data_IF_972962242861
#
_entry.id   IF_972962242861
#
_cell.length_a   1.000
_cell.length_b   1.000
_cell.length_c   1.000
_cell.angle_alpha   90.00
_cell.angle_beta   90.00
_cell.angle_gamma   90.00
#
_symmetry.space_group_name_H-M   'P 1'
#
loop_
_entity.id
_entity.type
_entity.pdbx_description
1 polymer ?
#
# COMPACT_ATOMS: atom_id res chain seq x y z
N UNK A 1 5.48 -9.69 20.45
CA UNK A 1 5.98 -9.16 18.81
C UNK A 1 6.19 -10.36 17.98
N UNK A 2 5.62 -10.26 16.61
CA UNK A 2 5.48 -10.90 15.55
C UNK A 2 6.89 -10.65 14.86
N UNK A 3 7.84 -11.34 14.51
CA UNK A 3 8.76 -11.56 13.90
C UNK A 3 9.59 -12.53 12.96
N UNK A 4 10.34 -12.38 11.85
CA UNK A 4 10.52 -13.19 11.06
C UNK A 4 11.44 -14.88 11.43
N UNK A 5 11.27 -14.74 12.71
CA UNK A 5 12.15 -16.29 13.25
C UNK A 5 10.81 -17.10 14.39
N UNK A 6 9.94 -16.12 14.54
CA UNK A 6 8.77 -16.80 15.54
C UNK A 6 7.27 -16.60 15.05
N UNK A 7 6.73 -16.16 14.24
CA UNK A 7 5.74 -16.40 13.75
C UNK A 7 4.99 -17.55 13.44
N UNK A 8 5.96 -18.67 12.31
CA UNK A 8 5.47 -19.95 12.34
C UNK A 8 4.95 -20.49 14.21
N UNK A 9 5.44 -20.34 15.33
CA UNK A 9 5.70 -20.71 16.15
C UNK A 9 4.37 -20.18 16.93
N UNK A 10 4.41 -18.89 16.82
CA UNK A 10 3.24 -18.36 17.74
C UNK A 10 2.00 -18.94 16.46
N UNK A 11 1.93 -18.49 15.36
CA UNK A 11 0.55 -19.15 14.40
C UNK A 11 -0.01 -21.00 14.72
N UNK A 12 0.89 -21.43 15.44
CA UNK A 12 1.45 -22.71 15.24
C UNK A 12 0.20 -23.16 16.85
N UNK A 13 0.82 -22.61 17.50
CA UNK A 13 0.62 -22.25 19.13
C UNK A 13 -0.87 -22.19 19.27
N UNK A 14 -1.41 -21.21 18.64
CA UNK A 14 -2.87 -20.39 18.33
C UNK A 14 -3.72 -21.42 17.89
N UNK A 15 -3.20 -22.22 16.94
CA UNK A 15 -3.81 -23.33 15.95
C UNK A 15 -4.14 -24.72 16.84
N UNK A 16 -3.13 -24.73 17.65
CA UNK A 16 -3.22 -25.72 18.36
C UNK A 16 -4.63 -25.48 19.87
N UNK A 17 -4.36 -24.54 20.42
CA UNK A 17 -5.07 -23.94 21.60
C UNK A 17 -6.73 -23.65 21.21
N UNK A 18 -7.31 -24.44 19.93
CA UNK A 18 -8.62 -24.17 19.47
C UNK A 18 -9.57 -24.85 20.64
N UNK A 19 -9.85 -25.19 21.54
CA UNK A 19 -10.62 -25.52 22.98
C UNK A 19 -11.51 -25.65 22.13
N UNK A 20 -12.11 -26.30 21.15
CA UNK A 20 -13.34 -26.22 20.11
C UNK A 20 -13.97 -24.78 19.45
N UNK A 21 -12.99 -23.66 19.86
CA UNK A 21 -13.85 -22.99 19.04
C UNK A 21 -12.53 -22.23 18.03
N UNK A 22 -12.87 -21.79 16.47
CA UNK A 22 -12.49 -21.39 16.00
C UNK A 22 -11.78 -20.24 15.80
N UNK A 23 -10.30 -19.59 15.78
CA UNK A 23 -9.80 -18.22 16.12
C UNK A 23 -9.82 -17.25 15.29
N UNK A 24 -10.36 -16.30 15.16
CA UNK A 24 -10.17 -15.57 14.56
C UNK A 24 -9.16 -14.05 14.63
N UNK A 25 -7.97 -14.55 14.10
CA UNK A 25 -6.98 -13.52 13.96
C UNK A 25 -6.87 -11.92 13.47
N UNK A 26 -6.92 -11.15 14.22
CA UNK A 26 -6.90 -9.95 13.80
C UNK A 26 -5.02 -9.41 13.60
N UNK A 27 -5.07 -9.67 11.86
CA UNK A 27 -3.67 -9.81 11.65
C UNK A 27 -3.18 -7.92 11.32
N UNK A 28 -1.69 -7.87 12.09
CA UNK A 28 -1.61 -6.07 12.02
C UNK A 28 -0.18 -6.40 11.33
N UNK A 29 0.24 -7.83 10.80
CA UNK A 29 1.62 -7.80 9.89
C UNK A 29 1.49 -7.30 8.94
N UNK A 30 2.65 -5.99 8.46
CA UNK A 30 2.38 -5.09 7.41
C UNK A 30 3.79 -4.96 6.95
N UNK A 31 4.63 -5.92 6.68
CA UNK A 31 5.92 -5.71 6.53
C UNK A 31 6.42 -6.15 4.96
N UNK A 32 7.24 -5.74 4.50
CA UNK A 32 8.10 -5.93 3.35
C UNK A 32 8.61 -7.36 3.33
N UNK A 33 8.86 -7.80 4.05
CA UNK A 33 10.15 -9.21 4.74
C UNK A 33 11.43 -8.71 4.03
N UNK A 34 11.28 -7.76 2.99
CA UNK A 34 13.06 -7.88 3.02
C UNK A 34 14.11 -7.07 3.63
N UNK A 35 13.65 -6.20 4.59
CA UNK A 35 14.00 -5.46 5.78
C UNK A 35 13.91 -6.04 7.08
N UNK A 36 13.07 -7.48 7.21
CA UNK A 36 12.81 -8.20 8.71
C UNK A 36 11.87 -7.98 9.06
N UNK A 37 10.90 -7.00 8.63
CA UNK A 37 9.75 -7.19 8.98
C UNK A 37 8.77 -8.08 8.28
N UNK A 38 7.73 -9.11 9.18
CA UNK A 38 6.86 -10.07 8.95
C UNK A 38 5.73 -9.60 8.02
N UNK A 39 5.00 -10.09 6.99
CA UNK A 39 3.86 -9.94 6.22
C UNK A 39 3.35 -10.75 5.60
N UNK A 40 4.21 -10.78 4.45
CA UNK A 40 3.16 -12.16 3.15
C UNK A 40 3.64 -13.72 4.10
N UNK A 41 4.51 -13.63 4.21
CA UNK A 41 4.66 -15.44 5.01
C UNK A 41 4.05 -15.63 6.13
N UNK A 42 3.55 -14.45 7.09
CA UNK A 42 2.30 -14.59 7.99
C UNK A 42 1.05 -15.21 7.45
N UNK A 43 0.58 -14.56 6.28
CA UNK A 43 -0.31 -14.65 5.46
C UNK A 43 -0.91 -16.21 4.81
N UNK A 44 0.60 -16.74 4.71
CA UNK A 44 0.35 -18.41 3.98
C UNK A 44 0.80 -18.73 5.19
N UNK A 45 0.94 -18.85 6.12
CA UNK A 45 1.04 -19.56 7.60
C UNK A 45 -0.09 -19.59 7.62
N UNK A 46 -1.28 -18.61 7.94
CA UNK A 46 -2.35 -18.61 8.81
C UNK A 46 -3.19 -19.44 7.50
N UNK A 47 -3.34 -19.09 6.11
CA UNK A 47 -3.98 -19.90 5.09
C UNK A 47 -3.83 -21.29 5.09
N UNK A 48 -2.58 -21.92 5.09
CA UNK A 48 -2.05 -23.25 5.35
C UNK A 48 -2.67 -23.99 6.70
N UNK A 49 -2.92 -23.32 7.43
CA UNK A 49 -3.26 -23.52 8.66
C UNK A 49 -5.25 -23.60 8.89
N UNK A 50 -5.76 -23.13 7.56
CA UNK A 50 -7.32 -22.72 7.58
C UNK A 50 -7.76 -22.07 8.64
N UNK A 51 -6.65 -20.99 9.43
CA UNK A 51 -7.16 -19.96 10.34
C UNK A 51 -8.03 -18.82 9.42
N UNK A 52 -8.67 -18.60 9.93
CA UNK A 52 -9.55 -16.93 9.56
C UNK A 52 -8.80 -15.87 10.02
N UNK A 53 -8.46 -14.93 9.29
CA UNK A 53 -8.17 -13.92 9.62
C UNK A 53 -8.39 -12.77 8.65
N UNK A 54 -8.14 -11.42 9.35
CA UNK A 54 -8.36 -10.38 9.11
C UNK A 54 -7.36 -9.67 7.96
N UNK A 55 -7.48 -8.28 7.31
CA UNK A 55 -6.53 -7.82 6.23
C UNK A 55 -6.73 -8.48 4.93
N UNK A 56 -5.55 -8.19 4.38
CA UNK A 56 -5.34 -8.52 3.00
C UNK A 56 -4.80 -10.18 2.74
N UNK A 57 -5.13 -11.07 1.70
CA UNK A 57 -5.08 -12.30 1.08
C UNK A 57 -3.56 -12.11 0.56
N UNK A 58 -3.00 -12.99 0.13
CA UNK A 58 -1.66 -13.61 -0.16
C UNK A 58 -1.59 -12.71 -1.56
N UNK A 59 -2.46 -12.90 -2.36
CA UNK A 59 -1.94 -12.20 -3.80
C UNK A 59 -2.51 -10.20 -3.78
N UNK A 60 -3.08 -10.35 -2.69
CA UNK A 60 -3.13 -8.52 -2.87
C UNK A 60 -2.22 -7.89 -2.18
N UNK A 61 -1.38 -9.13 -0.96
CA UNK A 61 -0.37 -8.65 -0.43
C UNK A 61 0.64 -8.43 -1.69
N UNK A 62 0.93 -9.46 -2.39
CA UNK A 62 2.53 -9.91 -2.89
C UNK A 62 2.14 -8.37 -4.05
N UNK A 63 0.93 -8.54 -4.42
CA UNK A 63 1.02 -7.58 -5.89
C UNK A 63 1.30 -5.80 -5.56
N UNK A 64 0.90 -5.29 -3.64
CA UNK A 64 0.93 -4.33 -3.93
C UNK A 64 2.31 -4.23 -3.07
N UNK A 65 3.33 -5.11 -2.90
CA UNK A 65 4.42 -5.05 -1.85
C UNK A 65 5.39 -4.52 -2.87
N UNK A 66 5.32 -4.97 -4.16
CA UNK A 66 6.06 -4.12 -4.94
C UNK A 66 5.61 -3.00 -5.94
N UNK A 67 6.25 -2.14 -6.05
CA UNK A 67 5.41 -0.62 -6.74
C UNK A 67 5.44 -1.18 -8.10
N UNK A 68 6.41 -2.36 -8.78
CA UNK A 68 6.66 -3.16 -10.46
C UNK A 68 4.92 -3.58 -10.86
N UNK A 69 4.49 -4.82 -9.86
CA UNK A 69 3.54 -5.16 -10.11
C UNK A 69 2.13 -4.27 -10.23
N UNK A 70 2.04 -3.75 -9.19
CA UNK A 70 0.69 -2.92 -8.79
C UNK A 70 0.61 -2.23 -10.05
N UNK A 71 1.72 -1.44 -10.56
CA UNK A 71 1.47 -0.38 -11.30
C UNK A 71 1.22 -1.45 -13.01
N UNK A 72 1.40 -2.26 -13.22
CA UNK A 72 1.19 -3.20 -14.15
C UNK A 72 -0.04 -3.89 -14.36
N UNK A 73 -1.09 -3.83 -13.23
CA UNK A 73 -2.42 -3.77 -12.61
C UNK A 73 -2.96 -2.99 -12.93
N UNK A 74 -2.62 -1.85 -12.63
CA UNK A 74 -2.97 0.00 -12.05
C UNK A 74 -3.03 0.18 -14.35
N UNK A 75 -2.05 -0.39 -14.85
CA UNK A 75 -1.85 -0.21 -16.46
C UNK A 75 -3.17 -1.06 -17.61
N UNK A 76 -2.95 -1.95 -17.08
CA UNK A 76 -3.87 -3.26 -17.61
C UNK A 76 -5.27 -3.02 -17.90
N UNK A 77 -5.55 -2.51 -15.94
CA UNK A 77 -7.08 -1.93 -16.18
C UNK A 77 -7.38 -0.66 -16.53
N UNK A 78 -6.35 0.10 -17.19
CA UNK A 78 -6.31 1.63 -17.47
C UNK A 78 -6.97 2.62 -16.28
N UNK A 79 -6.40 2.35 -15.04
CA UNK A 79 -6.41 2.77 -14.14
C UNK A 79 -5.36 4.22 -13.52
N UNK A 80 -5.46 5.58 -13.66
CA UNK A 80 -4.95 6.47 -14.74
C UNK A 80 -3.89 6.65 -13.09
N UNK A 81 -2.38 6.41 -13.66
CA UNK A 81 -1.47 6.26 -13.00
C UNK A 81 -0.03 7.29 -13.57
N UNK A 82 0.61 8.05 -13.07
CA UNK A 82 1.79 8.92 -13.94
C UNK A 82 2.69 7.37 -14.46
N UNK A 83 3.44 8.44 -15.86
CA UNK A 83 4.31 7.44 -16.70
C UNK A 83 5.53 6.90 -15.41
N UNK A 84 5.67 5.80 -15.47
CA UNK A 84 6.87 4.86 -15.09
C UNK A 84 7.75 3.95 -16.12
N UNK A 85 8.75 3.68 -14.71
CA UNK A 85 9.67 2.46 -15.52
C UNK A 85 10.60 2.19 -13.98
N UNK A 86 11.19 1.22 -14.72
CA UNK A 86 12.10 0.02 -13.88
C UNK A 86 13.74 0.16 -14.01
N UNK A 87 14.62 0.66 -13.59
CA UNK A 87 15.42 0.32 -13.05
C UNK A 87 15.70 -0.98 -12.77
N UNK A 88 16.54 -2.04 -13.43
CA UNK A 88 16.71 -3.26 -12.95
C UNK A 88 18.47 -3.75 -13.32
N UNK A 89 18.74 -3.10 -14.34
CA UNK A 89 20.30 -3.06 -14.60
C UNK A 89 21.20 -2.97 -13.75
N UNK A 90 22.04 -3.50 -13.20
CA UNK A 90 23.35 -3.69 -12.34
C UNK A 90 24.00 -2.16 -12.60
N UNK A 91 24.13 -2.32 -13.86
CA UNK A 91 24.64 -0.94 -14.11
C UNK A 91 23.54 0.57 -13.55
N UNK A 92 23.05 0.89 -13.56
CA UNK A 92 21.98 1.44 -13.15
C UNK A 92 21.15 2.07 -14.71
N UNK A 93 21.38 2.02 -15.96
CA UNK A 93 21.06 2.98 -17.11
C UNK A 93 20.32 3.15 -17.15
N UNK A 94 20.67 4.42 -17.27
CA UNK A 94 19.39 5.43 -17.00
C UNK A 94 18.66 6.66 -18.33
N UNK A 95 19.52 5.53 -19.43
CA UNK A 95 19.62 6.39 -20.84
C UNK A 95 18.01 7.17 -21.45
N UNK A 96 17.91 8.24 -21.54
CA UNK A 96 16.56 8.46 -22.24
C UNK A 96 15.15 8.15 -21.29
N UNK A 97 15.40 7.91 -19.79
CA UNK A 97 14.15 7.65 -19.03
C UNK A 97 13.46 8.92 -19.08
N UNK A 98 14.37 10.12 -18.38
CA UNK A 98 13.55 11.49 -18.57
C UNK A 98 12.56 11.79 -19.50
N UNK A 99 12.97 11.33 -20.99
CA UNK A 99 12.39 11.65 -22.07
C UNK A 99 11.06 10.22 -22.11
N UNK A 100 11.03 10.14 -21.75
CA UNK A 100 10.15 8.53 -21.62
C UNK A 100 8.66 8.41 -20.64
N UNK A 101 9.73 9.20 -19.44
CA UNK A 101 8.90 9.12 -18.05
C UNK A 101 8.01 10.87 -18.01
N UNK A 102 8.83 11.43 -18.53
CA UNK A 102 8.53 13.40 -18.45
C UNK A 102 9.30 13.47 -17.09
N UNK A 103 9.46 14.92 -16.92
CA UNK A 103 9.83 15.69 -15.56
C UNK A 103 9.50 16.38 -14.94
N UNK A 104 9.30 16.90 -13.44
CA UNK A 104 10.01 15.70 -12.57
C UNK A 104 10.23 14.64 -12.45
N UNK A 105 10.80 13.87 -12.21
CA UNK A 105 11.23 12.40 -11.74
C UNK A 105 11.28 11.89 -10.31
N UNK A 106 10.44 11.61 -9.90
CA UNK A 106 10.88 10.74 -8.76
C UNK A 106 11.51 9.09 -8.47
N UNK A 107 12.48 9.10 -7.75
CA UNK A 107 12.85 7.75 -7.74
C UNK A 107 12.69 7.01 -6.55
N UNK A 108 12.23 5.71 -6.74
CA UNK A 108 11.83 5.25 -5.31
C UNK A 108 12.59 3.52 -5.32
N UNK A 109 12.62 3.33 -4.58
CA UNK A 109 12.53 1.51 -4.44
C UNK A 109 11.44 0.96 -4.84
N UNK A 110 11.64 -0.18 -5.83
CA UNK A 110 10.17 -1.06 -6.30
C UNK A 110 9.80 -1.52 -4.91
N UNK A 111 10.35 -2.65 -4.08
CA UNK A 111 9.95 -2.37 -2.78
C UNK A 111 10.23 -1.77 -1.72
N UNK A 112 9.51 -0.90 -0.33
CA UNK A 112 9.98 -0.54 0.22
C UNK A 112 8.64 0.00 1.37
N UNK A 113 8.27 -0.44 2.58
CA UNK A 113 7.71 0.50 3.47
C UNK A 113 8.17 1.71 4.14
N UNK A 114 7.08 2.64 4.90
CA UNK A 114 7.15 3.88 5.35
C UNK A 114 8.25 4.72 4.83
N UNK A 115 8.47 5.10 2.97
CA UNK A 115 8.85 5.56 2.82
C UNK A 115 10.74 5.47 3.00
N UNK A 116 10.92 4.01 3.31
CA UNK A 116 12.56 4.15 3.06
C UNK A 116 13.19 4.09 1.99
N UNK A 117 14.23 4.44 1.76
CA UNK A 117 14.86 5.04 0.76
C UNK A 117 14.55 6.29 -0.49
N UNK A 118 13.56 6.84 0.07
CA UNK A 118 13.03 7.84 -0.54
C UNK A 118 13.39 9.34 0.57
N UNK A 119 13.99 9.92 -0.37
CA UNK A 119 14.12 11.56 0.53
C UNK A 119 14.19 12.46 -0.55
N UNK A 120 13.69 13.92 -0.20
CA UNK A 120 14.02 14.91 -1.09
C UNK A 120 14.88 15.08 -2.35
N UNK A 121 16.06 14.38 -2.63
CA UNK A 121 17.00 14.01 -3.06
C UNK A 121 16.78 13.10 -4.84
N UNK A 122 15.67 12.37 -3.87
CA UNK A 122 14.96 10.99 -5.44
C UNK A 122 14.03 12.09 -6.65
N UNK A 123 13.75 13.33 -5.70
CA UNK A 123 13.23 14.24 -7.19
C UNK A 123 14.54 15.10 -8.04
N UNK A 124 14.31 14.58 -9.47
CA UNK A 124 15.37 15.16 -10.35
C UNK A 124 14.64 15.22 -11.41
N UNK A 125 15.29 16.68 -12.15
CA UNK A 125 14.85 17.26 -13.17
C UNK A 125 15.87 16.97 -14.42
N UNK A 126 17.32 16.31 -14.64
CA UNK A 126 17.58 16.58 -15.49
C UNK A 126 18.48 14.65 -15.45
N UNK A 127 18.58 14.47 -16.86
CA UNK A 127 19.73 12.94 -16.87
C UNK A 127 20.96 12.86 -16.14
N UNK A 128 21.43 14.15 -16.33
CA UNK A 128 22.23 13.46 -14.99
C UNK A 128 22.12 13.55 -13.33
N UNK A 129 21.23 14.24 -12.97
CA UNK A 129 20.67 13.96 -11.67
C UNK A 129 20.27 12.64 -10.92
N UNK A 130 19.43 12.45 -12.23
CA UNK A 130 18.74 10.74 -12.35
C UNK A 130 20.22 9.61 -12.40
N UNK A 131 20.98 10.12 -13.14
CA UNK A 131 22.23 8.87 -13.26
C UNK A 131 22.59 9.31 -12.25
N UNK A 132 23.14 10.09 -11.51
CA UNK A 132 24.16 10.44 -10.04
C UNK A 132 23.03 9.90 -8.92
N UNK A 133 22.16 9.92 -8.58
CA UNK A 133 21.15 9.80 -7.66
C UNK A 133 20.69 8.22 -7.71
N UNK A 134 20.28 7.42 -9.06
CA UNK A 134 20.66 6.02 -8.85
C UNK A 134 21.99 5.57 -8.79
N UNK A 135 23.37 5.89 -9.05
CA UNK A 135 24.44 5.82 -8.65
C UNK A 135 25.22 5.80 -7.49
N UNK A 136 23.90 6.56 -6.66
CA UNK A 136 24.63 6.80 -4.82
C UNK A 136 23.95 5.84 -4.24
N UNK A 137 22.33 5.55 -4.83
CA UNK A 137 21.40 3.70 -4.34
C UNK A 137 22.34 2.88 -4.82
N UNK A 138 23.00 2.53 -5.86
CA UNK A 138 23.65 1.33 -6.03
C UNK A 138 25.04 1.19 -5.18
N UNK A 139 25.08 2.28 -4.98
CA UNK A 139 26.51 2.38 -3.67
C UNK A 139 25.91 1.65 -2.16
N UNK A 140 25.00 1.94 -2.04
CA UNK A 140 24.40 1.60 -0.88
C UNK A 140 23.60 2.69 -0.06
N UNK A 141 22.60 2.73 0.69
CA UNK A 141 21.83 3.89 1.57
C UNK A 141 21.46 3.12 2.80
N UNK A 142 21.72 3.51 3.77
CA UNK A 142 21.88 3.20 5.35
C UNK A 142 21.84 2.11 5.53
N UNK A 143 22.53 0.88 4.96
CA UNK A 143 22.48 -0.57 5.26
C UNK A 143 20.98 -1.06 4.29
N UNK A 144 20.03 -0.27 3.93
CA UNK A 144 18.59 -1.21 3.28
C UNK A 144 19.21 -1.87 2.56
N UNK A 145 18.29 -2.78 2.25
CA UNK A 145 18.18 -3.64 0.74
C UNK A 145 17.18 -2.71 -0.20
N UNK A 146 17.48 -1.98 -0.73
CA UNK A 146 16.72 -1.04 -1.80
C UNK A 146 16.32 -1.29 -3.24
N UNK A 147 17.12 -2.36 -3.87
CA UNK A 147 17.52 -3.04 -4.87
C UNK A 147 16.50 -4.32 -5.86
N UNK A 148 15.67 -4.44 -3.91
CA UNK A 148 14.47 -5.99 -4.58
C UNK A 148 13.84 -5.35 -5.70
N UNK A 149 13.29 -6.11 -6.94
CA UNK A 149 12.55 -5.77 -8.30
C UNK A 149 13.30 -4.45 -8.79
N UNK A 150 14.78 -3.56 -8.62
CA UNK A 150 15.11 -2.68 -9.11
C UNK A 150 14.81 -0.89 -8.22
N UNK A 151 15.01 -0.56 -9.47
CA UNK A 151 14.67 1.22 -8.58
C UNK A 151 13.62 1.66 -9.43
N UNK A 152 12.26 1.81 -8.69
CA UNK A 152 11.29 2.70 -9.61
C UNK A 152 11.36 4.09 -10.07
N UNK A 153 10.85 4.29 -11.12
CA UNK A 153 10.87 5.60 -11.55
C UNK A 153 9.94 6.01 -12.01
N UNK A 154 8.70 7.41 -11.78
CA UNK A 154 7.66 7.92 -12.11
C UNK A 154 8.06 9.51 -11.94
N UNK A 155 7.10 9.86 -13.28
CA UNK A 155 7.07 11.16 -13.32
C UNK A 155 6.28 11.72 -11.76
N UNK A 156 6.78 12.64 -11.73
CA UNK A 156 6.64 13.41 -9.81
C UNK A 156 5.50 14.39 -10.42
N UNK A 157 4.45 13.88 -10.09
CA UNK A 157 3.29 15.03 -9.80
C UNK A 157 2.80 15.91 -9.20
N UNK A 158 3.51 17.27 -9.15
CA UNK A 158 3.03 18.45 -8.54
C UNK A 158 1.30 18.90 -8.47
N UNK A 159 1.02 18.66 -6.90
CA UNK A 159 -0.25 19.43 -6.45
C UNK A 159 -1.07 18.56 -5.29
N UNK A 160 -1.75 18.98 -4.82
CA UNK A 160 -2.61 18.35 -3.71
C UNK A 160 -2.59 16.58 -3.35
N UNK A 161 -2.26 15.75 -3.07
CA UNK A 161 -2.31 14.58 -2.27
C UNK A 161 -3.33 14.55 -1.50
N UNK A 162 -4.11 12.89 -1.96
CA UNK A 162 -5.26 12.49 -1.24
C UNK A 162 -4.79 11.35 -0.54
N UNK A 163 -5.83 10.69 0.45
CA UNK A 163 -5.58 9.57 0.69
C UNK A 163 -7.23 9.14 1.25
N UNK A 164 -7.56 7.92 0.77
CA UNK A 164 -8.69 7.30 0.65
C UNK A 164 -8.65 5.94 1.76
N UNK A 165 -9.29 5.65 2.46
CA UNK A 165 -9.57 3.84 3.35
C UNK A 165 -10.68 3.32 2.47
N UNK A 166 -10.11 1.98 2.15
CA UNK A 166 -11.05 0.96 1.87
C UNK A 166 -11.17 -0.74 2.56
N UNK A 167 -12.54 -0.71 2.91
CA UNK A 167 -12.26 -1.94 3.99
C UNK A 167 -13.51 -2.88 2.72
N UNK A 168 -13.24 -4.61 3.05
CA UNK A 168 -14.08 -5.52 2.20
C UNK A 168 -13.24 -5.79 1.31
N UNK A 169 -14.07 -6.75 0.72
CA UNK A 169 -12.91 -7.31 -0.62
C UNK A 169 -13.63 -6.82 -1.99
N UNK A 170 -13.11 -6.51 -3.31
CA UNK A 170 -13.43 -5.47 -4.06
C UNK A 170 -14.17 -6.39 -5.46
N UNK A 171 -14.87 -8.13 -4.88
CA UNK A 171 -15.60 -8.98 -5.75
C UNK A 171 -16.77 -8.91 -5.11
N UNK A 172 -17.06 -8.07 -3.27
CA UNK A 172 -18.49 -8.02 -2.80
C UNK A 172 -18.53 -6.61 -2.94
N UNK A 173 -19.14 -6.26 -3.57
CA UNK A 173 -19.10 -4.81 -4.24
C UNK A 173 -20.48 -4.25 -2.94
N UNK A 174 -20.94 -4.73 -2.75
CA UNK A 174 -22.45 -4.38 -1.47
C UNK A 174 -21.55 -4.24 -0.53
N UNK A 175 -20.17 -5.20 0.21
CA UNK A 175 -20.31 -5.32 1.33
C UNK A 175 -18.63 -4.19 1.46
N UNK A 176 -17.79 -3.74 0.09
CA UNK A 176 -16.87 -2.97 0.29
C UNK A 176 -17.44 -1.25 0.13
N UNK A 177 -16.25 -0.90 1.76
CA UNK A 177 -16.88 0.39 1.39
C UNK A 177 -15.57 1.05 1.77
N UNK A 178 -15.34 2.34 0.78
CA UNK A 178 -14.88 3.40 0.73
C UNK A 178 -15.01 4.35 1.07
N UNK A 179 -14.50 4.81 2.60
CA UNK A 179 -14.71 5.74 3.15
C UNK A 179 -14.33 7.11 2.68
N UNK A 180 -14.71 8.67 3.34
CA UNK A 180 -14.86 9.76 2.36
C UNK A 180 -13.07 9.94 2.61
N UNK A 181 -12.20 10.83 1.41
CA UNK A 181 -10.89 11.46 1.10
C UNK A 181 -10.54 12.50 2.37
N UNK A 182 -9.56 12.54 2.63
CA UNK A 182 -9.00 13.79 3.03
C UNK A 182 -7.68 13.99 2.30
N UNK A 183 -7.53 15.49 2.18
CA UNK A 183 -6.25 16.37 1.83
C UNK A 183 -5.56 16.33 2.76
N UNK A 184 -3.59 15.59 2.36
CA UNK A 184 -2.56 15.87 3.01
C UNK A 184 -1.76 17.22 2.60
N UNK A 185 -1.93 18.23 3.48
CA UNK A 185 -1.50 19.32 3.48
C UNK A 185 -0.62 19.53 3.57
N UNK A 186 0.81 19.13 2.79
CA UNK A 186 2.58 19.89 3.61
C UNK A 186 2.05 21.45 3.73
N UNK A 187 3.05 21.62 4.97
CA UNK A 187 3.44 22.49 5.35
C UNK A 187 3.50 24.00 3.95
N UNK A 188 3.64 24.83 3.91
CA UNK A 188 3.76 25.75 3.53
C UNK A 188 5.19 26.33 2.73
N UNK A 189 5.87 26.15 3.64
CA UNK A 189 7.71 26.65 3.30
C UNK A 189 8.48 25.61 2.81
N UNK A 190 7.48 24.47 2.34
CA UNK A 190 8.03 23.55 1.46
C UNK A 190 8.35 23.56 0.58
N UNK A 191 9.10 23.66 -0.53
CA UNK A 191 9.27 23.76 -2.39
C UNK A 191 8.24 22.88 -2.39
N UNK A 192 7.49 23.02 -3.75
CA UNK A 192 6.42 22.05 -4.66
C UNK A 192 7.05 20.67 -4.67
N UNK A 193 8.68 20.67 -4.86
CA UNK A 193 9.08 19.54 -5.11
C UNK A 193 9.42 18.83 -3.99
N UNK A 194 9.13 19.38 -2.77
CA UNK A 194 9.60 18.18 -1.58
C UNK A 194 8.10 18.09 -0.72
N UNK A 195 7.08 18.65 -1.54
CA UNK A 195 5.54 18.14 -0.76
C UNK A 195 5.37 16.94 -0.92
N UNK A 196 5.97 15.66 -0.28
CA UNK A 196 5.90 14.53 -0.31
C UNK A 196 6.34 13.55 0.89
N UNK A 197 6.06 12.57 1.05
CA UNK A 197 6.48 11.85 2.47
C UNK A 197 7.90 11.11 2.06
N UNK A 198 8.96 11.96 2.21
CA UNK A 198 10.19 11.88 2.77
C UNK A 198 10.19 11.01 3.43
N UNK A 199 11.67 9.71 4.09
CA UNK A 199 12.23 9.25 5.17
C UNK A 199 12.05 9.84 6.26
N UNK A 200 13.00 10.87 6.22
CA UNK A 200 13.28 11.84 7.30
C UNK A 200 12.46 12.96 7.81
N UNK A 201 11.51 13.06 6.90
CA UNK A 201 10.56 14.46 7.81
C UNK A 201 9.65 13.29 8.35
N UNK A 202 9.14 12.25 7.61
CA UNK A 202 8.17 11.59 8.23
C UNK A 202 8.56 10.55 9.63
N UNK A 203 9.55 10.36 9.41
CA UNK A 203 10.38 9.64 10.79
C UNK A 203 10.98 10.50 11.60
N UNK A 204 11.14 11.71 11.93
CA UNK A 204 12.21 12.55 11.91
C UNK A 204 13.30 12.66 12.67
N UNK A 205 13.69 11.95 11.79
CA UNK A 205 15.35 11.37 11.89
C UNK A 205 16.52 12.47 11.70
N UNK A 206 16.36 13.11 10.34
CA UNK A 206 16.35 14.65 9.75
C UNK A 206 18.49 13.95 9.78
N UNK A 207 18.26 12.92 9.00
CA UNK A 207 20.48 12.82 8.77
C UNK A 207 20.88 13.50 6.76
N UNK A 208 19.16 13.09 6.25
CA UNK A 208 19.57 13.87 4.40
C UNK A 208 18.87 15.72 4.72
N UNK A 209 17.79 15.78 5.62
CA UNK A 209 16.92 16.40 5.27
C UNK A 209 16.69 17.56 6.66
N UNK A 210 16.66 19.00 6.22
CA UNK A 210 15.90 20.14 7.38
C UNK A 210 14.85 19.44 7.64
N UNK A 211 15.00 19.69 9.23
CA UNK A 211 13.72 19.56 10.50
C UNK A 211 13.01 20.84 10.08
N UNK A 212 11.64 20.31 10.46
CA UNK A 212 10.73 21.26 10.19
C UNK A 212 10.16 22.36 11.11
N UNK A 213 10.32 23.87 11.05
CA UNK A 213 10.62 25.02 11.80
C UNK A 213 9.71 24.13 13.52
N UNK A 214 10.40 24.88 14.60
CA UNK A 214 10.48 24.11 15.38
C UNK A 214 8.17 24.12 15.93
N UNK A 215 7.93 23.02 16.30
CA UNK A 215 6.42 22.98 17.30
C UNK A 215 5.55 23.38 15.55
N UNK A 216 6.15 22.93 14.58
CA UNK A 216 5.30 22.86 12.94
C UNK A 216 5.67 21.73 12.70
N UNK A 217 4.19 20.51 12.22
CA UNK A 217 3.92 19.68 11.51
C UNK A 217 4.34 19.60 10.18
N UNK A 218 4.97 18.87 9.68
CA UNK A 218 5.18 18.49 8.27
C UNK A 218 4.28 18.84 7.62
N UNK A 219 2.83 17.97 7.87
CA UNK A 219 1.51 18.04 6.99
C UNK A 219 0.26 17.76 7.95
N UNK A 220 -0.45 18.91 7.90
CA UNK A 220 -1.85 17.90 8.36
C UNK A 220 -2.96 17.77 7.50
N UNK A 221 -4.10 16.79 8.12
CA UNK A 221 -5.00 16.13 7.24
C UNK A 221 -6.17 17.46 7.28
N UNK A 222 -7.11 17.94 6.07
CA UNK A 222 -8.61 18.38 5.89
C UNK A 222 -9.04 17.78 5.07
N UNK A 223 -10.66 18.01 5.00
CA UNK A 223 -11.30 17.50 4.35
C UNK A 223 -11.42 17.94 2.68
N UNK A 224 -11.83 17.11 1.51
CA UNK A 224 -11.64 17.36 0.41
C UNK A 224 -12.50 18.38 -0.18
N UNK A 225 -12.53 18.68 -1.19
CA UNK A 225 -13.72 19.83 -1.64
C UNK A 225 -14.53 18.59 -2.55
N UNK A 226 -16.30 18.58 -2.20
CA UNK A 226 -17.40 17.87 -2.07
C UNK A 226 -16.79 17.52 -3.34
N UNK A 227 -17.22 18.16 -4.84
CA UNK A 227 -16.68 18.17 -5.80
C UNK A 227 -15.63 17.26 -6.50
N UNK A 228 -14.62 16.77 -5.64
CA UNK A 228 -13.92 15.78 -6.21
C UNK A 228 -13.96 14.31 -5.23
N UNK A 229 -14.74 14.58 -4.46
CA UNK A 229 -14.89 12.95 -3.40
C UNK A 229 -15.42 11.59 -4.25
N UNK A 230 -16.59 12.17 -5.39
CA UNK A 230 -16.86 10.97 -6.19
C UNK A 230 -15.58 10.58 -6.95
N UNK A 231 -14.98 10.88 -7.35
CA UNK A 231 -13.99 10.99 -8.53
C UNK A 231 -12.22 10.28 -7.58
N UNK A 232 -12.50 10.62 -6.35
CA UNK A 232 -11.41 9.81 -5.89
C UNK A 232 -11.91 8.67 -5.28
N UNK A 233 -13.25 8.44 -4.80
CA UNK A 233 -13.94 7.25 -4.44
C UNK A 233 -13.80 6.19 -5.07
N UNK A 234 -13.87 6.76 -6.48
CA UNK A 234 -14.13 6.01 -7.98
C UNK A 234 -13.33 5.37 -8.32
N UNK A 235 -11.57 6.47 -8.31
CA UNK A 235 -10.46 5.96 -8.99
C UNK A 235 -9.98 5.16 -7.86
N UNK A 236 -10.21 4.94 -6.64
CA UNK A 236 -9.35 4.44 -5.43
C UNK A 236 -10.06 2.78 -5.79
N UNK A 237 -11.84 2.64 -5.71
CA UNK A 237 -12.15 1.49 -5.68
C UNK A 237 -11.49 0.66 -6.99
N UNK A 238 -11.30 1.49 -8.42
CA UNK A 238 -10.56 0.83 -9.69
C UNK A 238 -9.56 0.18 -9.45
N UNK A 239 -8.52 0.71 -8.75
CA UNK A 239 -7.38 0.50 -8.13
C UNK A 239 -7.58 -0.60 -7.18
N UNK A 240 -7.88 -0.29 -6.59
CA UNK A 240 -8.37 -1.66 -5.19
C UNK A 240 -8.73 -3.14 -6.05
N UNK A 241 -9.55 -2.95 -7.08
CA UNK A 241 -10.22 -4.26 -8.10
C UNK A 241 -8.87 -4.97 -8.99
N UNK A 242 -8.34 -3.31 -9.74
CA UNK A 242 -7.54 -3.77 -10.22
C UNK A 242 -6.43 -4.76 -9.81
N UNK A 243 -6.14 -4.60 -8.52
CA UNK A 243 -5.22 -5.17 -7.29
C UNK A 243 -5.81 -6.46 -7.14
N UNK A 244 -7.13 -6.93 -7.04
CA UNK A 244 -7.58 -8.26 -6.39
C UNK A 244 -7.73 -7.89 -5.23
N UNK A 245 -8.14 -6.54 -4.63
CA UNK A 245 -8.27 -6.04 -3.58
C UNK A 245 -8.94 -6.94 -2.36
N UNK A 246 -8.76 -6.94 -1.40
CA UNK A 246 -9.20 -8.37 -0.10
C UNK A 246 -8.58 -7.31 1.48
N UNK A 247 -9.70 -7.24 2.53
CA UNK A 247 -9.40 -7.43 3.38
C UNK A 247 -9.97 -5.54 3.70
N UNK A 248 -8.64 -4.82 3.87
CA UNK A 248 -8.61 -3.43 3.61
C UNK A 248 -7.31 -2.78 3.50
N UNK A 249 -7.61 -1.35 2.78
CA UNK A 249 -6.08 -0.76 2.19
C UNK A 249 -6.08 0.85 2.27
N UNK A 250 -5.00 1.32 2.56
CA UNK A 250 -4.91 2.96 2.27
C UNK A 250 -4.89 2.73 0.46
N UNK A 251 -5.08 4.05 0.08
CA UNK A 251 -4.86 4.46 -1.29
C UNK A 251 -4.36 6.04 -1.49
N UNK A 252 -3.32 5.93 -2.00
CA UNK A 252 -3.21 7.51 -2.01
C UNK A 252 -2.79 8.20 -3.23
N UNK A 253 -3.44 8.74 -3.50
CA UNK A 253 -3.74 9.83 -4.90
C UNK A 253 -2.80 11.04 -4.99
N UNK A 254 -2.71 11.66 -6.14
CA UNK A 254 -1.95 12.97 -6.34
C UNK A 254 -2.69 13.63 -7.73
N UNK A 255 -3.00 14.66 -7.76
CA UNK A 255 -4.00 15.78 -8.19
C UNK A 255 -2.80 16.54 -9.04
N UNK A 256 -2.80 16.64 -10.42
CA UNK A 256 -1.45 17.59 -11.15
C UNK A 256 -2.28 18.60 -11.31
N UNK A 257 -1.99 20.04 -10.89
CA UNK A 257 -1.93 21.13 -10.06
C UNK A 257 -2.10 21.77 -11.39
N UNK A 258 -1.99 21.49 -12.92
CA UNK A 258 -1.63 22.29 -14.27
C UNK A 258 -2.97 21.56 -14.81
N UNK A 259 -3.42 20.44 -14.70
CA UNK A 259 -4.51 19.91 -15.53
C UNK A 259 -5.63 19.71 -14.72
N UNK A 260 -5.49 19.57 -13.51
CA UNK A 260 -6.80 19.03 -12.52
C UNK A 260 -7.00 17.51 -12.44
N UNK A 261 -6.00 16.69 -13.31
CA UNK A 261 -5.56 15.58 -13.57
C UNK A 261 -5.34 13.94 -12.32
N UNK A 262 -6.26 13.58 -11.69
CA UNK A 262 -5.92 12.64 -10.90
C UNK A 262 -5.20 11.49 -11.28
N UNK A 263 -4.05 10.61 -9.87
CA UNK A 263 -3.14 10.15 -10.35
C UNK A 263 -3.11 8.98 -9.52
N UNK A 264 -3.06 7.87 -9.67
CA UNK A 264 -2.99 6.99 -8.39
C UNK A 264 -1.61 6.68 -8.27
N UNK A 265 -0.92 7.00 -6.92
CA UNK A 265 0.28 6.93 -6.42
C UNK A 265 0.61 5.25 -5.70
N UNK A 266 0.00 4.60 -5.16
CA UNK A 266 -0.06 3.30 -4.78
C UNK A 266 -1.38 2.96 -3.79
N UNK A 267 -1.44 1.84 -3.62
CA UNK A 267 -2.00 0.77 -2.67
C UNK A 267 -1.38 0.19 -1.63
N UNK A 268 -1.47 0.55 -0.75
CA UNK A 268 -0.95 -0.17 0.67
C UNK A 268 -2.04 -1.18 1.35
N UNK A 269 -1.79 -2.55 1.19
CA UNK A 269 -2.66 -3.58 1.34
C UNK A 269 -1.96 -3.67 2.95
N UNK A 270 -3.36 -3.79 3.83
CA UNK A 270 -3.00 -3.91 5.09
C UNK A 270 -1.98 -3.22 5.61
N UNK A 271 -2.60 -1.52 5.62
CA UNK A 271 -1.96 -0.74 6.23
C UNK A 271 -2.17 -0.80 7.68
N UNK A 272 -1.30 0.23 8.54
CA UNK A 272 -1.49 0.31 10.18
C UNK A 272 -2.91 1.16 10.11
N UNK A 273 -3.23 0.70 11.12
CA UNK A 273 -4.40 0.96 11.48
C UNK A 273 -4.86 2.07 13.09
N UNK A 274 -4.79 3.34 13.01
CA UNK A 274 -4.74 4.11 14.28
C UNK A 274 -6.30 4.64 14.37
N UNK A 275 -6.49 5.18 15.38
CA UNK A 275 -7.27 6.46 15.70
C UNK A 275 -7.01 7.49 15.73
N UNK A 276 -5.43 7.95 15.68
CA UNK A 276 -5.30 9.17 15.99
C UNK A 276 -5.40 10.25 15.19
N UNK A 277 -6.40 11.20 14.92
CA UNK A 277 -6.71 11.93 13.87
C UNK A 277 -6.14 13.20 13.78
N UNK A 278 -5.07 13.33 14.72
CA UNK A 278 -4.04 14.57 14.10
C UNK A 278 -2.73 13.86 13.73
N UNK A 279 -1.94 12.54 13.61
CA UNK A 279 -1.14 12.24 13.25
C UNK A 279 -1.20 11.29 11.90
N UNK A 280 -2.45 10.17 11.77
CA UNK A 280 -2.70 9.01 11.10
C UNK A 280 -3.25 9.51 10.04
N UNK A 281 -3.47 9.19 9.08
CA UNK A 281 -4.25 9.37 7.37
C UNK A 281 -5.54 8.41 8.31
N UNK A 282 -5.65 7.33 8.79
CA UNK A 282 -6.63 6.20 8.63
C UNK A 282 -7.66 7.50 9.75
N UNK A 283 -7.04 7.72 11.06
CA UNK A 283 -7.58 8.67 12.27
C UNK A 283 -8.55 9.67 11.58
N UNK A 284 -7.65 10.49 10.50
CA UNK A 284 -8.03 11.40 9.97
C UNK A 284 -9.50 11.37 9.31
N UNK A 285 -9.21 10.32 8.60
CA UNK A 285 -10.50 9.51 7.39
C UNK A 285 -11.13 9.31 7.76
N UNK A 286 -10.97 8.82 9.49
CA UNK A 286 -12.94 8.35 10.09
C UNK A 286 -13.61 9.29 10.62
N UNK A 287 -12.36 10.58 11.28
CA UNK A 287 -12.54 11.64 11.82
C UNK A 287 -13.74 12.15 10.83
N UNK A 288 -13.69 12.77 9.49
CA UNK A 288 -14.75 13.06 8.12
C UNK A 288 -15.35 12.49 8.12
N UNK A 289 -15.15 10.84 8.16
CA UNK A 289 -16.18 10.11 7.49
C UNK A 289 -17.56 9.86 8.60
N UNK A 290 -16.90 10.49 9.92
CA UNK A 290 -17.72 10.36 10.89
C UNK A 290 -18.43 9.01 11.47
N UNK A 291 -17.34 8.02 11.35
CA UNK A 291 -16.87 6.75 11.70
C UNK A 291 -16.45 5.86 12.91
N UNK A 292 -16.57 5.83 14.11
CA UNK A 292 -15.52 5.25 14.69
C UNK A 292 -14.71 3.79 14.70
N UNK A 293 -13.26 4.26 15.21
CA UNK A 293 -12.60 3.13 15.14
C UNK A 293 -13.34 1.84 15.29
N UNK A 294 -13.87 1.15 16.41
CA UNK A 294 -14.89 0.23 16.68
C UNK A 294 -15.48 -0.31 15.51
N UNK A 295 -16.49 1.10 14.96
CA UNK A 295 -17.06 0.49 14.11
C UNK A 295 -16.23 0.07 12.39
N UNK A 296 -14.70 0.66 12.10
CA UNK A 296 -14.20 -0.02 10.76
C UNK A 296 -13.54 -1.57 11.18
N UNK A 297 -12.85 -1.61 12.25
CA UNK A 297 -12.08 -2.79 13.18
C UNK A 297 -13.76 -3.95 12.96
N UNK A 298 -15.29 -4.19 13.20
CA UNK A 298 -16.00 -4.56 13.20
C UNK A 298 -16.08 -4.85 11.67
N UNK A 299 -16.03 -3.76 10.69
CA UNK A 299 -15.92 -4.60 9.49
C UNK A 299 -15.30 -5.25 8.98
N UNK A 300 -14.03 -4.99 9.47
CA UNK A 300 -12.89 -5.44 8.70
C UNK A 300 -13.06 -7.12 9.49
N UNK A 301 -13.52 -7.42 10.75
CA UNK A 301 -13.79 -8.51 11.29
C UNK A 301 -14.94 -9.26 10.40
N UNK A 302 -15.86 -8.82 10.20
CA UNK A 302 -16.81 -9.04 9.14
C UNK A 302 -16.50 -9.55 7.55
N UNK A 303 -15.92 -8.97 7.03
CA UNK A 303 -15.02 -9.46 6.00
C UNK A 303 -14.19 -10.22 6.04
N UNK A 304 -13.16 -10.93 7.29
CA UNK A 304 -12.99 -12.21 7.59
C UNK A 304 -13.52 -12.79 7.49
N UNK A 305 -15.00 -12.78 8.44
CA UNK A 305 -15.69 -14.06 8.39
C UNK A 305 -16.73 -14.45 6.94
N UNK A 306 -16.94 -13.59 6.48
CA UNK A 306 -17.62 -13.25 5.09
C UNK A 306 -16.58 -14.33 3.81
N UNK A 307 -15.67 -13.92 3.97
CA UNK A 307 -14.49 -14.42 2.88
C UNK A 307 -13.95 -16.10 3.61
N UNK A 308 -14.33 -16.33 4.88
CA UNK A 308 -13.96 -17.22 4.78
C UNK A 308 -14.86 -18.44 4.42
N UNK A 309 -16.46 -18.02 4.84
CA UNK A 309 -17.56 -18.84 4.56
C UNK A 309 -17.19 -19.35 2.59
N UNK A 310 -17.34 -17.92 2.24
CA UNK A 310 -17.26 -18.42 0.68
C UNK A 310 -15.91 -19.06 0.64
N UNK A 311 -15.54 -19.58 1.24
CA UNK A 311 -13.68 -20.70 0.69
C UNK A 311 -14.53 -21.87 1.40
N UNK A 312 -14.93 -21.56 2.40
CA UNK A 312 -15.71 -23.03 2.93
C UNK A 312 -16.48 -23.59 1.88
N UNK A 313 -17.53 -22.73 1.35
CA UNK A 313 -18.71 -23.33 0.43
C UNK A 313 -17.71 -23.97 -0.98
N UNK A 314 -16.77 -23.12 -1.44
CA UNK A 314 -16.00 -23.49 -2.59
C UNK A 314 -14.98 -24.64 -2.31
N UNK A 315 -14.57 -25.05 -1.62
CA UNK A 315 -13.86 -26.56 -0.87
C UNK A 315 -14.96 -27.43 -0.69
N UNK A 316 -16.22 -27.38 -0.48
CA UNK A 316 -17.64 -28.27 -0.64
C UNK A 316 -17.98 -28.53 -2.12
N UNK A 317 -17.60 -27.29 -3.26
CA UNK A 317 -18.27 -27.71 -4.12
C UNK A 317 -17.01 -28.52 -4.77
N UNK A 318 -15.71 -27.96 -5.01
CA UNK A 318 -14.50 -28.86 -5.47
C UNK A 318 -14.63 -30.16 -4.84
N UNK A 319 -14.83 -30.66 -3.88
CA UNK A 319 -14.75 -32.27 -3.27
C UNK A 319 -15.80 -32.60 -4.18
N UNK A 320 -17.38 -31.85 -3.97
CA UNK A 320 -17.84 -33.15 -4.78
C UNK A 320 -18.07 -32.79 -6.17
N UNK A 321 -17.38 -32.02 -6.92
CA UNK A 321 -16.91 -32.27 -7.97
C UNK A 321 -15.84 -33.44 -8.76
N UNK A 322 -15.11 -33.56 -7.68
CA UNK A 322 -13.85 -34.92 -7.47
C UNK A 322 -14.62 -35.87 -7.32
N UNK A 323 -15.51 -35.83 -6.32
CA UNK A 323 -15.71 -37.57 -6.51
C UNK A 323 -16.42 -38.26 -7.67
N UNK A 324 -17.79 -37.04 -8.17
CA UNK A 324 -18.92 -37.24 -9.25
C UNK A 324 -18.21 -37.69 -10.43
N UNK A 325 -16.58 -37.14 -10.99
CA UNK A 325 -15.70 -38.12 -11.92
C UNK A 325 -15.17 -38.83 -11.56
N UNK A 326 -15.16 -39.58 -10.40
CA UNK A 326 -14.36 -40.81 -9.61
C UNK A 326 -15.83 -42.01 -10.28
N UNK A 327 -16.65 -41.74 -9.85
CA UNK A 327 -18.09 -42.52 -10.52
C UNK A 327 -18.59 -42.47 -11.75
N UNK A 328 -18.09 -41.82 -12.14
CA UNK A 328 -17.95 -42.09 -13.93
C UNK A 328 -17.36 -42.79 -14.51
N UNK A 329 -15.84 -43.09 -14.09
CA UNK A 329 -14.68 -44.14 -14.50
C UNK A 329 -14.86 -45.60 -14.16
N UNK A 330 -16.18 -45.99 -13.98
CA UNK A 330 -16.27 -47.41 -13.70
C UNK A 330 -17.28 -48.15 -14.84
#
# INVERSE_FOLDING_TARGET
PVTMDNYKTIINSIAESKNGKTPLILNLCDGDEVNGCPGVSVIKELDKLGLIYTGSDVHFYDITTSKVPMKKAFDKAKVATANWRVITDKKGSTKGICKRVGTPIIIKPAVSGGSMGVSVKNVVHTEEELANRVAEIYKGYRGWNLLVDGLFVEQFITGPEFTTFITGSADDVDNCIVYEPVERVFHESLPDGEKFLSFDRLWEIYEDETPMPQNENFYNYKPVEPALIPALKQLSFEAYKACGGKGYTRIDIRQDSSTGKLYMLEANAQCGLSEDEDYTSIGAILKVSNVSFTEVITEILKDALRRSEVRSINEKKATKTKNTKVVSIK
#
